data_IF_498222487506
#
_entry.id   IF_498222487506
#
_cell.length_a   1.000
_cell.length_b   1.000
_cell.length_c   1.000
_cell.angle_alpha   90.00
_cell.angle_beta   90.00
_cell.angle_gamma   90.00
#
_symmetry.space_group_name_H-M   'P 1'
#
loop_
_entity.id
_entity.type
_entity.pdbx_description
1 polymer ?
#
# COMPACT_ATOMS: atom_id res chain seq x y z
N UNK A 1 8.76 -13.27 -19.46
CA UNK A 1 8.65 -11.95 -19.64
C UNK A 1 9.61 -11.04 -18.27
N UNK A 2 10.22 -10.32 -18.67
CA UNK A 2 11.25 -9.67 -18.31
C UNK A 2 10.35 -8.71 -17.07
N UNK A 3 11.51 -8.99 -15.90
CA UNK A 3 10.94 -8.39 -14.75
C UNK A 3 10.78 -6.73 -14.73
N UNK A 4 11.66 -6.56 -15.00
CA UNK A 4 11.48 -4.68 -15.56
C UNK A 4 9.72 -4.60 -16.57
N UNK A 5 9.51 -5.43 -17.00
CA UNK A 5 7.71 -5.52 -17.73
C UNK A 5 7.03 -5.41 -16.56
N UNK A 6 6.92 -6.54 -15.43
CA UNK A 6 5.86 -6.89 -14.96
C UNK A 6 6.05 -5.28 -13.80
N UNK A 7 7.39 -4.43 -13.63
CA UNK A 7 7.59 -4.07 -12.81
C UNK A 7 6.58 -2.53 -13.45
N UNK A 8 7.17 -2.38 -14.61
CA UNK A 8 6.58 -0.84 -15.33
C UNK A 8 5.14 -1.51 -15.60
N UNK A 9 4.49 -2.62 -15.50
CA UNK A 9 2.94 -2.83 -15.59
C UNK A 9 2.06 -2.46 -14.84
N UNK A 10 2.57 -3.00 -13.13
CA UNK A 10 2.93 -2.50 -11.96
C UNK A 10 2.08 -1.10 -11.82
N UNK A 11 3.59 -0.61 -12.46
CA UNK A 11 3.55 1.13 -11.98
C UNK A 11 2.45 1.93 -12.97
N UNK A 12 1.86 1.42 -14.11
CA UNK A 12 0.95 1.83 -14.92
C UNK A 12 -0.59 1.35 -14.18
N UNK A 13 -0.47 0.24 -13.65
CA UNK A 13 -1.78 -0.01 -13.17
C UNK A 13 -2.26 0.53 -12.14
N UNK A 14 -0.93 1.11 -10.87
CA UNK A 14 -0.85 1.97 -9.80
C UNK A 14 -1.43 3.38 -10.63
N UNK A 15 -0.93 4.27 -11.73
CA UNK A 15 -1.13 5.44 -12.01
C UNK A 15 -2.97 5.34 -12.58
N UNK A 16 -3.40 4.20 -13.30
CA UNK A 16 -4.65 4.07 -13.53
C UNK A 16 -5.63 4.03 -12.69
N UNK A 17 -5.24 3.45 -11.58
CA UNK A 17 -6.21 3.19 -9.95
C UNK A 17 -5.90 4.93 -9.20
N UNK A 18 -5.30 5.37 -9.37
CA UNK A 18 -4.56 6.47 -8.84
C UNK A 18 -5.77 7.69 -9.67
N UNK A 19 -5.29 7.02 -10.65
CA UNK A 19 -6.48 8.47 -11.79
C UNK A 19 -8.10 8.01 -11.57
N UNK A 20 -8.25 6.87 -11.53
CA UNK A 20 -9.74 6.36 -11.62
C UNK A 20 -10.33 6.60 -10.08
N UNK A 21 -9.93 7.48 -8.73
CA UNK A 21 -9.87 6.99 -7.99
C UNK A 21 -11.26 7.98 -7.22
N UNK A 22 -11.82 9.09 -8.15
CA UNK A 22 -12.92 9.46 -7.96
C UNK A 22 -14.46 8.06 -7.95
N UNK A 23 -13.88 7.63 -9.36
CA UNK A 23 -15.07 6.78 -9.85
C UNK A 23 -14.95 5.36 -8.81
N UNK A 24 -13.73 5.09 -8.94
CA UNK A 24 -13.96 4.18 -7.44
C UNK A 24 -14.04 4.09 -5.97
N UNK A 25 -14.54 5.36 -5.78
CA UNK A 25 -14.99 6.17 -4.77
C UNK A 25 -16.45 6.33 -4.87
N UNK A 26 -17.11 5.94 -5.89
CA UNK A 26 -18.42 6.92 -6.01
C UNK A 26 -18.91 4.90 -6.68
N UNK A 27 -18.23 4.01 -7.00
CA UNK A 27 -18.67 2.77 -6.87
C UNK A 27 -18.76 1.84 -5.07
N UNK A 28 -17.78 2.73 -4.60
CA UNK A 28 -17.85 1.75 -3.34
C UNK A 28 -19.20 2.45 -2.44
N UNK A 29 -19.83 3.95 -2.49
CA UNK A 29 -20.50 4.53 -2.04
C UNK A 29 -20.50 5.09 -0.66
N UNK A 30 -20.67 5.90 -0.43
CA UNK A 30 -20.76 6.70 1.26
C UNK A 30 -21.67 5.77 1.92
N UNK A 31 -22.75 4.68 1.36
CA UNK A 31 -23.62 3.85 2.76
C UNK A 31 -22.37 2.80 2.10
N UNK A 32 -21.34 2.61 2.51
CA UNK A 32 -21.30 1.25 2.54
C UNK A 32 -20.94 0.55 3.83
N UNK A 33 -20.61 -0.06 4.59
CA UNK A 33 -20.73 -0.43 5.90
C UNK A 33 -19.42 -0.15 6.58
N UNK A 34 -18.27 -0.53 6.17
CA UNK A 34 -16.99 0.15 6.30
C UNK A 34 -17.28 1.33 6.71
N UNK A 35 -17.47 2.56 6.10
CA UNK A 35 -17.36 3.89 5.62
C UNK A 35 -18.09 4.32 7.04
N UNK A 36 -19.49 4.06 6.98
CA UNK A 36 -20.35 4.34 7.98
C UNK A 36 -19.96 4.11 9.25
N UNK A 37 -19.26 2.86 9.54
CA UNK A 37 -18.60 2.02 10.75
C UNK A 37 -17.34 3.38 11.37
N UNK A 38 -16.65 3.45 10.10
CA UNK A 38 -16.11 4.55 10.48
C UNK A 38 -15.85 5.92 10.70
N UNK A 39 -16.96 6.35 10.11
CA UNK A 39 -17.39 7.75 10.44
C UNK A 39 -17.79 8.11 11.14
N UNK A 40 -19.07 6.58 12.16
CA UNK A 40 -19.53 7.42 13.27
C UNK A 40 -18.63 7.16 14.49
N UNK A 41 -17.64 6.32 14.03
CA UNK A 41 -16.92 6.29 15.23
C UNK A 41 -15.89 8.11 15.36
N UNK A 42 -16.02 8.05 16.70
CA UNK A 42 -15.64 9.37 17.38
C UNK A 42 -14.38 8.97 17.36
N UNK A 43 -13.54 7.66 18.14
CA UNK A 43 -11.78 8.14 17.62
C UNK A 43 -11.06 8.13 16.58
N UNK A 44 -11.78 7.38 15.21
CA UNK A 44 -11.58 7.33 14.39
C UNK A 44 -11.36 9.19 13.46
N UNK A 45 -12.33 10.39 14.30
CA UNK A 45 -12.19 11.81 13.80
C UNK A 45 -11.34 12.18 14.07
N UNK A 46 -10.14 11.40 15.14
CA UNK A 46 -8.50 12.40 15.67
C UNK A 46 -7.75 11.71 14.93
N UNK A 47 -6.82 12.65 14.16
CA UNK A 47 -6.38 12.49 12.82
C UNK A 47 -4.79 11.96 13.06
N UNK A 48 -4.31 11.90 14.77
CA UNK A 48 -3.22 10.54 15.21
C UNK A 48 -4.02 9.51 15.19
N UNK A 49 -5.02 9.27 15.38
CA UNK A 49 -5.59 7.71 15.90
C UNK A 49 -6.23 7.00 14.87
N UNK A 50 -6.60 7.93 14.11
CA UNK A 50 -6.61 7.16 12.30
C UNK A 50 -5.79 7.11 11.77
N UNK A 51 -4.73 8.13 12.00
CA UNK A 51 -3.11 7.63 11.03
C UNK A 51 -2.69 6.55 11.31
N UNK A 52 -2.46 6.44 12.92
CA UNK A 52 -2.01 4.82 13.62
C UNK A 52 -2.79 3.58 12.93
N UNK A 53 -4.47 3.82 12.57
CA UNK A 53 -4.92 3.10 12.91
C UNK A 53 -4.58 2.54 10.60
N UNK A 54 -4.43 3.38 9.98
CA UNK A 54 -4.05 3.40 9.04
C UNK A 54 -2.76 2.22 8.74
N UNK A 55 -1.54 2.89 9.95
CA UNK A 55 -0.59 1.89 9.79
C UNK A 55 -0.61 0.62 10.18
N UNK A 56 -1.25 0.39 10.89
CA UNK A 56 -1.64 -0.21 11.52
C UNK A 56 -1.95 -2.10 10.10
N UNK A 57 -2.95 -1.07 9.70
CA UNK A 57 -3.84 -1.78 8.43
C UNK A 57 -2.93 -2.07 7.58
N UNK A 58 -1.96 -1.03 7.05
CA UNK A 58 -0.89 -0.87 6.20
C UNK A 58 0.06 -2.24 6.93
N UNK A 59 0.59 -2.32 7.43
CA UNK A 59 0.87 -3.19 8.25
C UNK A 59 0.49 -4.88 8.26
N UNK A 60 -0.67 -4.94 8.44
CA UNK A 60 -1.60 -5.96 8.73
C UNK A 60 -1.76 -6.44 7.14
N UNK A 61 -2.05 -5.64 6.38
CA UNK A 61 -2.19 -6.17 4.41
C UNK A 61 -0.62 -6.69 4.02
N UNK A 62 0.51 -5.88 4.02
CA UNK A 62 1.73 -6.31 3.81
C UNK A 62 2.08 -7.17 4.78
N UNK A 63 2.01 -7.76 5.78
CA UNK A 63 2.58 -9.14 7.16
C UNK A 63 1.49 -10.23 6.33
N UNK A 64 -0.35 -10.19 5.83
CA UNK A 64 -0.86 -11.12 4.89
C UNK A 64 0.36 -11.42 3.44
N UNK A 65 0.21 -10.56 2.96
CA UNK A 65 0.55 -10.81 1.65
C UNK A 65 2.42 -10.97 1.90
N UNK A 66 3.25 -11.10 2.43
CA UNK A 66 4.42 -11.60 2.97
C UNK A 66 4.14 -13.61 3.88
N UNK A 67 3.22 -13.73 4.48
CA UNK A 67 2.85 -15.04 4.90
C UNK A 67 2.23 -15.69 3.77
N UNK A 68 1.19 -15.12 2.99
CA UNK A 68 0.79 -15.94 2.07
C UNK A 68 1.88 -16.68 0.76
N UNK A 69 2.99 -15.02 0.18
CA UNK A 69 4.24 -15.74 -0.47
C UNK A 69 5.07 -16.75 -0.06
N UNK A 70 5.18 -16.75 1.60
CA UNK A 70 5.80 -17.84 2.38
C UNK A 70 5.29 -19.49 2.03
N UNK A 71 3.88 -19.03 2.18
CA UNK A 71 3.25 -20.30 1.77
C UNK A 71 3.61 -21.05 0.66
N UNK A 72 2.92 -19.73 -0.71
CA UNK A 72 3.18 -20.71 -2.10
C UNK A 72 4.33 -20.70 -2.60
N UNK A 73 5.48 -20.25 -1.39
CA UNK A 73 6.64 -21.17 -2.11
C UNK A 73 7.31 -21.98 -1.67
N UNK A 74 6.27 -22.58 -0.63
CA UNK A 74 6.41 -24.08 -0.37
C UNK A 74 5.54 -24.83 -1.05
N UNK A 75 4.48 -24.31 -1.99
CA UNK A 75 3.50 -24.99 -2.23
C UNK A 75 4.03 -25.40 -3.88
N UNK A 76 5.03 -24.56 -4.68
CA UNK A 76 5.89 -24.40 -5.67
C UNK A 76 4.60 -24.10 -6.48
N UNK A 77 3.91 -23.71 -6.41
CA UNK A 77 2.60 -22.77 -7.45
C UNK A 77 3.12 -22.00 -8.66
N UNK A 78 3.14 -22.33 -9.74
CA UNK A 78 3.79 -20.95 -10.58
C UNK A 78 2.70 -20.25 -10.82
N UNK A 79 3.15 -18.76 -11.05
CA UNK A 79 2.10 -17.65 -11.49
C UNK A 79 1.14 -17.17 -10.61
N UNK A 80 0.38 -18.29 -9.74
CA UNK A 80 -0.02 -17.57 -8.21
C UNK A 80 0.15 -16.44 -7.23
N UNK A 81 1.64 -16.46 -7.55
CA UNK A 81 2.31 -15.01 -6.69
C UNK A 81 1.72 -13.54 -7.72
N UNK A 82 1.71 -14.02 -8.96
CA UNK A 82 0.85 -12.22 -9.60
C UNK A 82 -0.03 -12.32 -9.37
N UNK A 83 -1.07 -13.26 -9.26
CA UNK A 83 -2.71 -12.80 -8.93
C UNK A 83 -2.59 -12.28 -7.14
N UNK A 84 -1.94 -12.89 -6.52
CA UNK A 84 -1.86 -12.20 -5.13
C UNK A 84 -1.06 -10.93 -4.96
N UNK A 85 0.06 -10.37 -5.85
CA UNK A 85 0.38 -9.24 -5.71
C UNK A 85 -0.80 -8.17 -6.39
N UNK A 86 -1.69 -9.09 -7.47
CA UNK A 86 -2.63 -7.87 -7.68
C UNK A 86 -3.20 -7.81 -6.82
N UNK A 87 -3.99 -8.58 -5.97
CA UNK A 87 -5.29 -8.50 -4.91
C UNK A 87 -4.75 -8.08 -4.04
N UNK A 88 -3.46 -7.74 -3.09
CA UNK A 88 -2.86 -6.94 -2.70
C UNK A 88 -2.62 -5.72 -3.15
N UNK A 89 -2.59 -4.69 -4.01
CA UNK A 89 -2.79 -3.67 -4.45
C UNK A 89 -4.06 -3.57 -4.53
N UNK A 90 -5.39 -4.18 -5.16
CA UNK A 90 -6.62 -4.00 -5.08
C UNK A 90 -7.44 -3.79 -3.73
N UNK A 91 -6.83 -4.29 -2.59
CA UNK A 91 -7.36 -4.34 -1.84
C UNK A 91 -6.54 -3.16 -0.73
N UNK A 92 -5.30 -2.87 -0.98
CA UNK A 92 -4.97 -1.85 -0.20
C UNK A 92 -5.79 -0.65 -0.99
N UNK A 93 -5.68 -0.53 -2.33
CA UNK A 93 -6.72 0.92 -2.59
C UNK A 93 -7.61 0.89 -2.09
N UNK A 94 -8.82 -0.26 -2.19
CA UNK A 94 -9.66 -0.27 -1.49
C UNK A 94 -9.90 0.19 0.37
N UNK A 95 -9.21 0.13 1.08
CA UNK A 95 -8.77 0.34 2.14
C UNK A 95 -8.36 2.03 2.22
N UNK A 96 -7.73 2.33 1.77
CA UNK A 96 -7.50 3.83 1.39
C UNK A 96 -8.21 4.70 1.19
N UNK A 97 -9.37 3.92 0.09
CA UNK A 97 -10.61 4.92 -0.50
C UNK A 97 -11.50 5.36 0.95
N UNK A 98 -11.66 3.56 1.93
CA UNK A 98 -13.01 3.46 2.77
C UNK A 98 -12.39 4.73 3.97
N UNK A 99 -10.59 4.75 4.19
CA UNK A 99 -10.30 5.91 5.17
C UNK A 99 -10.79 7.11 4.73
N UNK A 100 -10.26 7.34 3.57
CA UNK A 100 -10.60 8.53 3.25
C UNK A 100 -11.73 9.34 3.53
N UNK A 101 -12.76 8.41 2.90
CA UNK A 101 -14.43 8.74 2.72
C UNK A 101 -14.44 8.61 4.04
N UNK A 102 -14.23 8.02 5.15
CA UNK A 102 -14.69 7.77 6.65
C UNK A 102 -14.26 9.20 7.17
N UNK A 103 -13.45 9.94 6.17
CA UNK A 103 -13.01 11.57 7.44
C UNK A 103 -13.31 12.71 7.47
N UNK A 104 -14.09 13.25 7.80
CA UNK A 104 -14.89 14.36 8.26
C UNK A 104 -13.93 15.33 8.60
N UNK A 105 -13.10 15.55 9.48
CA UNK A 105 -12.06 16.61 9.92
C UNK A 105 -11.37 17.36 8.55
N UNK A 106 -10.48 18.68 8.87
CA UNK A 106 -9.60 19.52 7.95
C UNK A 106 -8.91 18.72 7.57
N UNK A 107 -8.70 19.60 6.06
CA UNK A 107 -7.90 19.14 5.04
C UNK A 107 -6.33 18.92 5.60
N UNK A 108 -6.13 20.12 6.23
CA UNK A 108 -4.47 19.72 7.32
C UNK A 108 -4.56 18.72 7.67
N UNK A 109 -5.82 18.26 8.79
CA UNK A 109 -5.51 16.93 9.78
C UNK A 109 -5.57 15.64 8.66
N UNK A 110 -6.32 15.74 7.42
CA UNK A 110 -6.22 14.70 6.53
C UNK A 110 -4.95 14.45 5.95
N UNK A 111 -4.19 15.30 5.90
CA UNK A 111 -3.01 15.58 5.11
C UNK A 111 -1.68 14.95 5.99
N UNK A 112 -1.94 15.12 7.93
CA UNK A 112 -1.04 14.60 8.78
C UNK A 112 -1.44 13.32 9.21
N UNK A 113 -2.70 12.67 9.02
CA UNK A 113 -3.54 11.37 8.90
C UNK A 113 -2.71 10.65 8.00
N UNK A 114 -2.70 11.11 6.70
CA UNK A 114 -2.19 10.24 5.43
C UNK A 114 -0.69 10.22 5.73
N UNK A 115 0.20 11.33 6.10
CA UNK A 115 1.61 10.99 6.20
C UNK A 115 2.05 9.98 7.87
N UNK A 116 1.18 9.90 8.65
CA UNK A 116 1.40 9.32 10.03
C UNK A 116 1.07 7.29 9.27
N UNK A 117 -0.05 7.43 8.65
CA UNK A 117 -0.43 5.76 7.92
C UNK A 117 0.56 5.82 6.99
N UNK A 118 1.35 6.51 5.92
CA UNK A 118 1.74 6.04 5.23
C UNK A 118 3.02 5.69 5.54
N UNK A 119 3.59 6.91 6.69
CA UNK A 119 5.01 5.93 7.11
C UNK A 119 5.70 4.56 7.61
N UNK A 120 4.37 3.80 7.43
CA UNK A 120 5.09 2.17 7.63
C UNK A 120 5.70 2.08 6.24
N UNK A 121 5.34 2.44 4.97
CA UNK A 121 6.32 1.83 3.52
C UNK A 121 7.19 2.79 3.71
N UNK A 122 7.30 4.04 4.23
CA UNK A 122 8.57 4.60 4.47
C UNK A 122 9.32 3.67 5.50
N UNK A 123 8.99 3.54 6.51
CA UNK A 123 10.41 2.52 7.42
C UNK A 123 10.33 0.84 6.75
N UNK A 124 9.43 0.43 5.94
CA UNK A 124 9.78 -0.85 4.85
C UNK A 124 10.79 -0.47 4.23
N UNK A 125 10.56 1.13 3.56
CA UNK A 125 11.57 1.89 2.87
C UNK A 125 12.95 1.33 3.07
N UNK A 126 13.14 2.47 3.99
CA UNK A 126 14.64 2.43 5.61
C UNK A 126 14.78 1.03 5.20
N UNK A 127 14.10 0.37 5.59
CA UNK A 127 14.80 -1.32 6.40
C UNK A 127 15.27 -1.94 4.43
N UNK A 128 14.71 -1.77 3.37
CA UNK A 128 15.09 -2.64 2.33
C UNK A 128 16.66 -1.89 2.30
N UNK A 129 16.81 -0.38 2.24
CA UNK A 129 17.94 0.19 1.85
C UNK A 129 19.02 -0.30 3.03
N UNK A 130 18.78 -0.14 3.95
CA UNK A 130 19.16 -0.80 5.04
C UNK A 130 19.81 -1.86 5.26
N UNK A 131 19.52 -3.05 4.48
CA UNK A 131 19.51 -4.96 4.23
C UNK A 131 20.29 -4.86 2.88
N UNK A 132 20.19 -3.77 1.84
CA UNK A 132 20.88 -3.53 0.65
C UNK A 132 22.54 -2.95 1.10
N UNK A 133 22.85 -2.37 1.90
CA UNK A 133 23.74 -1.81 1.92
C UNK A 133 24.78 -2.84 3.11
N UNK A 134 24.13 -3.67 3.77
CA UNK A 134 24.84 -4.47 5.05
C UNK A 134 24.56 -5.88 4.03
N UNK A 135 24.29 -5.89 2.78
CA UNK A 135 24.46 -7.06 2.48
C UNK A 135 26.37 -7.94 2.21
N UNK A 136 25.94 -9.01 2.69
CA UNK A 136 27.20 -9.49 2.76
C UNK A 136 26.88 -11.38 2.10
N UNK A 137 27.99 -11.52 1.60
CA UNK A 137 27.96 -13.21 0.92
C UNK A 137 27.94 -14.22 2.04
N UNK A 138 26.97 -15.26 1.83
CA UNK A 138 26.43 -16.43 3.27
C UNK A 138 27.81 -16.93 3.11
N UNK A 139 28.54 -17.22 1.87
CA UNK A 139 29.58 -18.11 1.64
C UNK A 139 30.68 -17.90 0.45
N UNK A 140 31.52 -18.47 0.32
CA UNK A 140 32.40 -18.16 -0.93
C UNK A 140 31.82 -18.16 -2.16
N UNK A 141 31.82 -17.66 -2.95
CA UNK A 141 31.41 -17.72 -4.62
C UNK A 141 30.03 -17.55 -4.67
N UNK A 142 28.64 -16.98 -3.56
CA UNK A 142 27.63 -16.27 -3.83
C UNK A 142 27.18 -15.40 -4.60
N UNK A 143 26.48 -15.57 -5.62
CA UNK A 143 26.06 -14.53 -6.49
C UNK A 143 25.12 -13.68 -5.84
N UNK A 144 25.60 -12.13 -5.40
CA UNK A 144 24.20 -11.33 -4.42
C UNK A 144 23.24 -10.95 -5.43
N UNK A 145 23.98 -11.13 -6.79
CA UNK A 145 22.91 -9.82 -8.08
C UNK A 145 21.63 -10.58 -7.48
N UNK A 146 20.61 -11.48 -7.60
CA UNK A 146 19.50 -11.70 -6.92
C UNK A 146 19.04 -11.14 -5.80
N UNK A 147 20.20 -11.22 -5.11
CA UNK A 147 19.79 -10.54 -3.48
C UNK A 147 19.09 -9.00 -3.42
N UNK A 148 20.58 -8.69 -4.56
CA UNK A 148 20.57 -7.16 -4.49
C UNK A 148 19.06 -6.71 -5.55
N UNK A 149 18.76 -7.28 -6.24
CA UNK A 149 17.90 -6.85 -7.22
C UNK A 149 16.55 -7.30 -6.52
N UNK A 150 16.44 -8.30 -5.81
CA UNK A 150 14.89 -8.48 -5.38
C UNK A 150 14.92 -7.30 -3.89
N UNK A 151 15.86 -6.87 -3.29
CA UNK A 151 16.10 -5.96 -2.33
C UNK A 151 15.87 -4.17 -3.07
N UNK A 152 16.24 -3.53 -4.30
CA UNK A 152 15.96 -2.67 -5.18
C UNK A 152 14.17 -2.73 -5.39
N UNK A 153 13.70 -3.77 -5.77
CA UNK A 153 12.34 -3.90 -6.00
C UNK A 153 11.58 -3.52 -5.08
N UNK A 154 12.16 -3.87 -3.77
CA UNK A 154 11.32 -3.86 -2.51
C UNK A 154 11.25 -2.62 -2.15
N UNK A 155 12.15 -1.56 -2.13
CA UNK A 155 12.62 -0.34 -2.38
C UNK A 155 11.64 0.39 -3.07
N UNK A 156 11.30 0.06 -4.46
CA UNK A 156 10.56 0.76 -5.42
C UNK A 156 9.62 0.75 -5.04
N UNK A 157 8.62 -0.52 -5.02
CA UNK A 157 7.58 -0.98 -4.22
C UNK A 157 6.94 -0.48 -3.14
N UNK A 158 7.59 -0.39 -1.86
CA UNK A 158 7.92 0.16 -1.07
C UNK A 158 7.56 1.94 -0.66
N UNK A 159 8.27 2.98 -2.00
CA UNK A 159 8.31 4.15 -2.39
C UNK A 159 7.18 4.27 -3.07
N UNK A 160 6.69 3.63 -4.15
CA UNK A 160 5.58 3.47 -4.47
C UNK A 160 4.30 3.80 -3.88
N UNK A 161 4.23 2.86 -3.17
CA UNK A 161 3.12 2.31 -2.17
C UNK A 161 3.22 3.69 -1.13
N UNK A 162 4.04 4.12 -0.60
CA UNK A 162 4.29 5.39 0.40
C UNK A 162 3.35 6.62 -0.26
N UNK A 163 3.79 6.58 -1.35
CA UNK A 163 3.28 7.88 -2.56
C UNK A 163 1.64 7.46 -2.78
N UNK A 164 1.41 6.02 -3.01
CA UNK A 164 0.70 6.51 -3.25
C UNK A 164 -0.84 6.27 -2.07
N UNK A 165 0.02 6.03 -1.46
CA UNK A 165 -1.57 5.85 0.20
C UNK A 165 -1.42 7.20 0.60
N UNK A 166 -0.09 7.92 0.51
CA UNK A 166 -0.45 9.76 1.05
C UNK A 166 -1.07 9.77 0.13
N UNK A 167 -1.26 10.23 -1.29
CA UNK A 167 -2.20 10.46 -1.95
C UNK A 167 -3.50 10.09 -2.07
N UNK A 168 -4.08 9.04 -2.13
CA UNK A 168 -5.00 8.45 -2.08
C UNK A 168 -5.57 9.06 -0.75
N UNK A 169 -5.06 9.21 0.27
CA UNK A 169 -5.55 9.06 1.60
C UNK A 169 -5.72 10.59 1.92
N UNK A 170 -4.65 11.28 1.32
CA UNK A 170 -4.78 12.83 1.99
C UNK A 170 -4.88 13.36 1.11
N UNK A 171 -5.47 13.47 0.30
CA UNK A 171 -6.33 14.37 -1.00
C UNK A 171 -7.83 14.19 -1.19
N UNK A 172 -7.99 15.27 -0.93
CA UNK A 172 -9.84 15.00 -1.04
C UNK A 172 -10.92 14.52 -2.24
N UNK A 173 -11.44 13.71 -2.13
CA UNK A 173 -12.23 13.57 -3.44
C UNK A 173 -13.12 14.68 -3.85
N UNK A 174 -12.90 14.84 -5.00
CA UNK A 174 -13.96 16.41 -5.67
C UNK A 174 -15.77 15.31 -5.62
N UNK A 175 -16.26 15.75 -4.77
CA UNK A 175 -17.79 15.61 -4.43
C UNK A 175 -18.24 16.45 -5.44
N UNK A 176 -19.02 15.34 -6.50
CA UNK A 176 -20.33 16.35 -7.37
C UNK A 176 -20.91 16.40 -6.77
N UNK A 177 -21.50 17.57 -5.84
CA UNK A 177 -22.56 18.21 -5.31
C UNK A 177 -23.99 18.00 -6.40
N UNK A 178 -24.23 16.69 -6.09
CA UNK A 178 -25.80 16.58 -7.05
C UNK A 178 -26.59 17.80 -6.65
#
# INVERSE_FOLDING_TARGET
LSFTLILLIGFIGVVIIQSKKNQLSLMIGENHKLVLKLKNSSWFQIYWKAGFFLFILNAALFCLTISIFIILGFLIIPYIHLLVMVMAVIGSFFFWIIVNMAWQGTNGNRLKLSIIGSSFYAIVSFLFIYWLITLKPTYEGEDMFMSSIGLLFGIIVSMVAFISCLITTGLTFKRKVS
#
